data_IF_733318557345
#
_entry.id   IF_733318557345
#
_cell.length_a   1.000
_cell.length_b   1.000
_cell.length_c   1.000
_cell.angle_alpha   90.00
_cell.angle_beta   90.00
_cell.angle_gamma   90.00
#
_symmetry.space_group_name_H-M   'P 1'
#
loop_
_entity.id
_entity.type
_entity.pdbx_description
1 polymer ?
#
# COMPACT_ATOMS: atom_id res chain seq x y z
N UNK A 1 30.30 -70.43 -22.83
CA UNK A 1 30.61 -71.26 -21.47
C UNK A 1 30.56 -69.74 -20.77
N UNK A 2 30.08 -69.69 -20.01
CA UNK A 2 30.18 -68.27 -18.57
C UNK A 2 30.37 -66.94 -18.57
N UNK A 3 29.62 -65.72 -18.31
CA UNK A 3 29.31 -64.99 -17.30
C UNK A 3 30.09 -64.81 -17.20
N UNK A 4 30.20 -63.12 -16.55
CA UNK A 4 30.24 -61.99 -15.58
C UNK A 4 30.20 -60.50 -15.97
N UNK A 5 29.76 -59.62 -16.12
CA UNK A 5 29.41 -58.73 -15.26
C UNK A 5 30.93 -57.35 -15.93
N UNK A 6 30.27 -55.85 -16.22
CA UNK A 6 29.71 -54.57 -15.27
C UNK A 6 29.62 -53.25 -16.19
N UNK A 7 28.62 -53.16 -16.57
CA UNK A 7 27.71 -51.52 -16.56
C UNK A 7 28.65 -50.30 -16.33
N UNK A 8 28.41 -49.64 -17.48
CA UNK A 8 28.25 -48.07 -17.26
C UNK A 8 27.31 -47.73 -18.67
N UNK A 9 26.47 -46.63 -17.51
CA UNK A 9 25.69 -46.26 -18.15
C UNK A 9 25.40 -44.62 -18.18
N UNK A 10 25.37 -43.93 -19.53
CA UNK A 10 25.45 -42.50 -19.84
C UNK A 10 25.00 -42.19 -20.83
N UNK A 11 23.85 -41.57 -20.89
CA UNK A 11 22.76 -40.50 -21.24
C UNK A 11 23.60 -40.10 -23.08
N UNK A 12 22.55 -40.49 -23.64
CA UNK A 12 21.91 -39.84 -24.67
C UNK A 12 20.75 -38.61 -24.76
N UNK A 13 20.57 -37.56 -24.77
CA UNK A 13 20.17 -36.79 -25.79
C UNK A 13 19.87 -35.45 -25.87
N UNK A 14 20.11 -35.31 -27.05
CA UNK A 14 20.31 -33.72 -27.59
C UNK A 14 19.08 -32.96 -28.04
N UNK A 15 18.90 -32.26 -27.34
CA UNK A 15 17.41 -31.52 -27.32
C UNK A 15 17.90 -29.71 -28.04
N UNK A 16 18.73 -29.37 -29.12
CA UNK A 16 18.34 -28.22 -29.17
C UNK A 16 16.81 -27.59 -30.21
N UNK A 17 16.16 -26.59 -29.13
CA UNK A 17 15.59 -25.55 -29.79
C UNK A 17 15.12 -23.97 -29.08
N UNK A 18 14.77 -23.46 -29.68
CA UNK A 18 13.76 -21.95 -29.15
C UNK A 18 14.36 -21.24 -28.72
N UNK A 19 14.81 -20.09 -28.75
CA UNK A 19 14.29 -18.87 -28.11
C UNK A 19 12.93 -18.82 -28.63
N UNK A 20 11.63 -18.77 -27.65
CA UNK A 20 10.67 -18.27 -27.31
C UNK A 20 10.57 -17.23 -26.44
N UNK A 21 10.41 -16.24 -27.10
CA UNK A 21 9.58 -15.04 -26.33
C UNK A 21 8.52 -14.85 -25.32
N UNK A 22 8.53 -15.16 -24.09
CA UNK A 22 7.98 -15.42 -22.70
C UNK A 22 6.70 -14.21 -23.08
N UNK A 23 5.27 -14.41 -23.35
CA UNK A 23 4.53 -13.45 -22.85
C UNK A 23 4.40 -13.23 -21.39
N UNK A 24 5.03 -11.84 -21.44
CA UNK A 24 5.33 -11.45 -19.94
C UNK A 24 3.25 -11.50 -19.53
N UNK A 25 2.57 -12.53 -18.54
CA UNK A 25 1.21 -12.47 -17.90
C UNK A 25 1.20 -10.75 -17.72
N UNK A 26 0.51 -10.09 -18.03
CA UNK A 26 0.19 -8.95 -16.83
C UNK A 26 -0.84 -9.81 -15.82
N UNK A 27 0.23 -9.97 -14.67
CA UNK A 27 -0.24 -10.22 -13.26
C UNK A 27 -1.19 -9.11 -12.93
N UNK A 28 -2.11 -8.61 -13.06
CA UNK A 28 -2.84 -7.91 -12.27
C UNK A 28 -2.98 -7.98 -10.92
N UNK A 29 -1.96 -7.14 -10.03
CA UNK A 29 -1.91 -7.53 -8.58
C UNK A 29 -3.71 -8.02 -8.03
N UNK A 30 -3.88 -8.95 -7.53
CA UNK A 30 -4.83 -8.94 -6.87
C UNK A 30 -5.71 -7.71 -5.99
N UNK A 31 -6.47 -7.28 -6.45
CA UNK A 31 -7.08 -5.79 -5.97
C UNK A 31 -7.90 -6.26 -4.49
N UNK A 32 -7.23 -6.12 -3.36
CA UNK A 32 -7.83 -6.47 -2.39
C UNK A 32 -8.95 -5.50 -2.42
N UNK A 33 -10.04 -5.81 -2.50
CA UNK A 33 -11.48 -4.90 -2.72
C UNK A 33 -11.38 -4.70 -0.68
N UNK A 34 -11.05 -3.77 -0.40
CA UNK A 34 -11.39 -2.82 0.86
C UNK A 34 -12.55 -1.95 0.43
N UNK A 35 -13.30 -2.24 1.54
CA UNK A 35 -14.90 -1.92 1.06
C UNK A 35 -15.04 0.00 0.65
N UNK A 36 -15.60 0.80 -0.45
CA UNK A 36 -14.71 1.94 -0.67
C UNK A 36 -14.78 2.94 0.40
N UNK A 37 -13.24 3.65 0.55
CA UNK A 37 -12.87 4.60 0.73
C UNK A 37 -13.45 6.09 0.34
N UNK A 38 -14.09 5.16 -1.33
CA UNK A 38 -14.44 6.77 -2.28
C UNK A 38 -15.57 7.26 -1.87
N UNK A 39 -16.61 6.67 -0.47
CA UNK A 39 -17.61 7.26 0.19
C UNK A 39 -17.25 8.34 1.39
N UNK A 40 -16.10 8.37 1.41
CA UNK A 40 -15.58 9.50 2.40
C UNK A 40 -14.76 10.85 1.66
N UNK A 41 -15.37 11.56 1.56
CA UNK A 41 -14.84 12.58 0.94
C UNK A 41 -13.45 13.05 1.36
N UNK A 42 -13.45 13.25 2.45
CA UNK A 42 -11.91 13.46 2.81
C UNK A 42 -10.65 12.74 2.30
N UNK A 43 -10.70 11.57 2.11
CA UNK A 43 -10.58 10.21 1.49
C UNK A 43 -9.99 10.31 -0.34
N UNK A 44 -10.89 10.72 -0.86
CA UNK A 44 -11.23 10.75 -2.41
C UNK A 44 -9.79 11.34 -2.84
N UNK A 45 -9.66 10.64 -4.06
CA UNK A 45 -8.33 11.47 -5.16
C UNK A 45 -8.87 12.72 -5.61
N UNK A 46 -7.77 14.14 -5.54
CA UNK A 46 -7.70 15.11 -5.81
C UNK A 46 -7.72 15.39 -7.41
N UNK A 47 -8.54 15.80 -7.26
CA UNK A 47 -8.62 16.42 -9.55
C UNK A 47 -8.29 17.76 -9.64
N UNK A 48 -8.01 17.76 -11.04
CA UNK A 48 -7.89 19.58 -11.10
C UNK A 48 -6.63 19.60 -12.09
N UNK A 49 -6.30 20.59 -12.20
CA UNK A 49 -4.79 21.38 -12.53
C UNK A 49 -3.91 20.82 -11.22
N UNK A 50 -2.52 20.82 -11.98
CA UNK A 50 -1.26 20.57 -10.81
C UNK A 50 -1.16 19.81 -10.26
N UNK A 51 -2.28 18.46 -10.30
CA UNK A 51 -2.52 17.07 -9.35
C UNK A 51 -3.77 17.23 -8.63
N UNK A 52 -4.63 18.45 -8.41
CA UNK A 52 -5.68 18.75 -7.68
C UNK A 52 -5.26 19.27 -6.83
N UNK A 53 -6.84 19.62 -5.90
CA UNK A 53 -6.76 20.56 -4.45
C UNK A 53 -8.12 19.68 -3.48
N UNK A 54 -7.56 20.52 -2.51
CA UNK A 54 -8.75 19.37 -1.39
C UNK A 54 -9.91 19.60 -1.74
N UNK A 55 -11.07 18.95 -1.46
CA UNK A 55 -12.66 19.18 -2.11
C UNK A 55 -13.35 20.18 -0.67
N UNK A 56 -12.22 21.69 -0.90
CA UNK A 56 -12.86 22.08 0.60
C UNK A 56 -14.47 22.32 0.64
N UNK A 57 -14.93 22.17 -0.14
CA UNK A 57 -16.57 22.64 -0.03
C UNK A 57 -17.48 21.03 0.80
N UNK A 58 -16.82 20.46 0.59
CA UNK A 58 -16.74 18.77 1.62
C UNK A 58 -16.27 18.09 2.76
N UNK A 59 -15.30 19.73 3.09
CA UNK A 59 -14.86 19.13 4.51
C UNK A 59 -15.65 19.39 5.57
N UNK A 60 -15.95 18.16 6.18
CA UNK A 60 -16.98 18.04 7.24
C UNK A 60 -16.17 17.77 8.43
N UNK A 61 -16.31 18.30 9.67
CA UNK A 61 -15.12 17.92 10.80
C UNK A 61 -15.89 16.37 11.64
N UNK A 62 -17.24 15.94 11.49
CA UNK A 62 -18.22 15.04 11.58
C UNK A 62 -17.45 13.53 10.70
N UNK A 63 -16.64 13.68 9.86
CA UNK A 63 -15.74 12.62 8.64
C UNK A 63 -14.05 12.71 9.00
N UNK A 64 -13.60 13.37 9.80
CA UNK A 64 -12.28 13.52 10.77
C UNK A 64 -11.86 12.16 10.83
N UNK A 65 -12.43 12.17 12.06
CA UNK A 65 -12.32 10.78 12.94
C UNK A 65 -12.31 9.50 11.89
N UNK A 66 -13.63 9.00 11.40
CA UNK A 66 -13.72 7.75 10.78
C UNK A 66 -12.70 7.47 9.47
N UNK A 67 -12.67 9.40 8.79
CA UNK A 67 -11.80 9.25 7.35
C UNK A 67 -10.10 8.93 8.02
N UNK A 68 -10.15 9.28 9.29
CA UNK A 68 -8.38 9.01 9.57
C UNK A 68 -8.11 7.35 9.82
N UNK A 69 -8.75 7.13 10.70
CA UNK A 69 -8.80 5.40 10.78
C UNK A 69 -8.90 4.81 10.02
N UNK A 70 -10.13 4.94 8.75
CA UNK A 70 -9.85 4.30 7.50
C UNK A 70 -8.62 4.14 6.63
N UNK A 71 -7.86 5.53 6.49
CA UNK A 71 -6.84 5.76 5.79
C UNK A 71 -5.49 5.10 6.71
N UNK A 72 -5.45 4.84 8.15
CA UNK A 72 -4.55 4.12 8.95
C UNK A 72 -4.64 2.64 8.63
N UNK A 73 -5.52 1.98 8.49
CA UNK A 73 -5.53 0.82 8.19
C UNK A 73 -5.51 0.72 6.94
N UNK A 74 -6.06 1.39 5.67
CA UNK A 74 -5.48 1.50 4.55
C UNK A 74 -3.82 1.15 4.13
N UNK A 75 -3.26 2.54 4.78
CA UNK A 75 -1.64 2.57 4.76
C UNK A 75 -1.19 1.34 5.66
N UNK A 76 -1.63 0.92 6.02
CA UNK A 76 -0.93 -0.30 7.01
C UNK A 76 -1.03 -1.43 6.33
N UNK A 77 -2.07 -1.61 5.45
CA UNK A 77 -2.36 -2.68 4.97
C UNK A 77 -1.27 -2.98 3.27
N UNK A 78 -1.16 -1.42 2.58
CA UNK A 78 -0.13 -1.27 1.93
C UNK A 78 1.36 -1.65 2.57
N UNK A 79 1.53 -1.02 3.47
CA UNK A 79 2.92 -1.65 4.17
C UNK A 79 3.01 -3.33 4.16
N UNK A 80 2.26 -3.87 4.82
CA UNK A 80 2.01 -4.87 4.83
C UNK A 80 2.39 -5.92 3.74
N UNK A 81 1.86 -5.14 2.69
CA UNK A 81 1.52 -6.14 1.12
C UNK A 81 3.45 -5.73 0.65
N UNK A 82 3.72 -4.69 0.96
CA UNK A 82 5.04 -4.62 0.54
C UNK A 82 6.21 -5.83 1.48
N UNK A 83 5.81 -5.42 2.62
CA UNK A 83 6.44 -6.39 3.53
C UNK A 83 6.57 -7.72 3.71
N UNK A 84 5.54 -8.60 2.68
CA UNK A 84 5.38 -9.31 2.48
C UNK A 84 5.47 -10.36 1.14
N UNK A 85 6.33 -9.35 0.17
CA UNK A 85 6.67 -9.39 -0.79
C UNK A 85 7.99 -10.51 -1.44
N UNK A 86 7.60 -11.79 -1.88
CA UNK A 86 8.66 -12.58 -1.84
C UNK A 86 9.78 -12.81 -2.74
N UNK A 87 9.85 -11.83 -3.72
CA UNK A 87 10.96 -11.12 -4.40
C UNK A 87 12.25 -10.95 -3.42
N UNK A 88 13.28 -10.79 -3.80
CA UNK A 88 14.47 -10.32 -3.22
C UNK A 88 14.32 -8.81 -2.96
N UNK A 89 14.53 -8.21 -1.87
CA UNK A 89 14.47 -7.05 -1.51
C UNK A 89 15.33 -6.38 -2.99
N UNK A 90 14.50 -5.10 -3.36
CA UNK A 90 15.26 -3.70 -4.17
C UNK A 90 14.28 -2.60 -3.79
N UNK A 91 15.07 -1.64 -4.57
CA UNK A 91 14.99 -0.26 -4.12
C UNK A 91 13.25 0.13 -4.93
N UNK A 92 13.09 -0.69 -5.83
CA UNK A 92 11.73 -0.54 -6.78
C UNK A 92 10.56 -0.73 -5.34
N UNK A 93 10.89 -2.36 -5.17
CA UNK A 93 9.84 -2.93 -4.26
C UNK A 93 10.08 -2.83 -2.79
N UNK A 94 10.33 -1.98 -2.39
CA UNK A 94 10.76 -1.54 -0.87
C UNK A 94 10.53 0.16 -1.20
N UNK A 95 11.60 0.91 -1.56
CA UNK A 95 11.57 1.85 -0.88
C UNK A 95 10.33 2.81 -1.90
N UNK A 96 10.63 3.02 -3.33
CA UNK A 96 9.22 3.52 -4.22
C UNK A 96 8.29 2.94 -3.71
N UNK A 97 8.07 1.66 -3.24
CA UNK A 97 6.83 1.19 -2.97
C UNK A 97 6.19 1.66 -1.70
N UNK A 98 7.46 1.89 -0.94
CA UNK A 98 6.58 2.61 0.62
C UNK A 98 6.89 4.32 -0.05
N UNK A 99 6.95 4.97 -0.68
CA UNK A 99 7.05 6.51 -1.11
C UNK A 99 5.57 6.32 -1.94
N UNK A 100 5.50 5.26 -2.74
CA UNK A 100 3.99 5.26 -3.09
C UNK A 100 2.53 5.05 -2.12
N UNK A 101 3.05 4.19 -1.24
CA UNK A 101 1.64 4.17 -0.30
C UNK A 101 1.56 5.52 1.31
N UNK A 102 0.41 5.06 1.66
CA UNK A 102 -0.25 5.93 2.42
C UNK A 102 -0.68 7.20 1.26
N UNK A 103 -1.28 7.49 0.12
CA UNK A 103 -1.82 8.55 -0.47
C UNK A 103 -3.08 8.69 0.56
N UNK A 104 -4.26 8.09 0.66
CA UNK A 104 -5.19 8.12 1.23
C UNK A 104 -4.95 8.74 2.47
N UNK A 105 -3.82 8.51 3.35
CA UNK A 105 -3.30 8.65 4.91
C UNK A 105 -3.09 10.46 4.68
N UNK A 106 -2.43 10.87 3.60
CA UNK A 106 -1.35 11.97 2.90
C UNK A 106 -3.00 13.24 2.93
N UNK A 107 -3.82 12.56 2.08
CA UNK A 107 -5.12 13.45 1.82
C UNK A 107 -6.06 13.78 3.19
N UNK A 108 -6.04 12.66 4.13
CA UNK A 108 -6.72 13.09 5.28
C UNK A 108 -5.78 14.00 6.31
N UNK A 109 -4.40 13.95 6.65
CA UNK A 109 -3.48 14.62 7.32
C UNK A 109 -3.62 16.13 6.58
N UNK A 110 -4.01 16.33 5.07
CA UNK A 110 -4.05 17.57 4.60
C UNK A 110 -5.28 18.28 5.64
N UNK A 111 -6.18 17.72 5.67
CA UNK A 111 -7.44 18.21 5.92
C UNK A 111 -7.45 18.05 8.10
N UNK A 112 -6.85 17.48 8.44
CA UNK A 112 -6.40 17.47 10.09
C UNK A 112 -5.71 18.64 10.18
N UNK A 113 -4.69 18.67 9.27
CA UNK A 113 -3.80 20.04 9.44
C UNK A 113 -4.48 21.96 9.77
N UNK A 114 -5.18 21.63 8.55
CA UNK A 114 -6.20 22.68 8.04
C UNK A 114 -7.33 22.93 9.46
N UNK A 115 -7.59 22.23 10.15
CA UNK A 115 -8.50 22.33 11.04
C UNK A 115 -7.36 22.57 12.32
N UNK A 116 -6.55 22.18 12.58
CA UNK A 116 -5.26 21.96 13.97
C UNK A 116 -5.15 23.56 13.81
N UNK A 117 -4.76 23.84 12.49
CA UNK A 117 -4.17 25.47 13.00
C UNK A 117 -5.47 26.58 12.34
N UNK A 118 -6.00 26.27 10.93
CA UNK A 118 -7.09 27.56 11.00
C UNK A 118 -8.31 27.17 11.09
N UNK A 119 -8.48 26.15 12.01
CA UNK A 119 -10.64 26.37 12.22
C UNK A 119 -10.47 25.70 13.27
N UNK A 120 -9.16 25.72 14.30
CA UNK A 120 -9.55 24.77 15.55
C UNK A 120 -10.46 25.32 16.16
N UNK A 121 -11.56 24.45 16.48
CA UNK A 121 -12.76 24.58 17.42
C UNK A 121 -12.73 23.56 18.87
N UNK A 122 -13.23 23.75 19.72
CA UNK A 122 -13.54 23.13 20.84
C UNK A 122 -13.81 21.14 20.02
N UNK A 123 -14.60 21.12 19.38
CA UNK A 123 -15.43 20.02 18.84
C UNK A 123 -14.03 18.89 18.37
N UNK A 124 -13.06 19.94 17.63
CA UNK A 124 -12.15 19.25 17.05
C UNK A 124 -10.88 18.96 17.83
N UNK A 125 -10.90 19.70 19.05
CA UNK A 125 -9.65 19.14 19.62
C UNK A 125 -10.06 17.94 21.05
N UNK A 126 -11.68 17.84 20.34
CA UNK A 126 -11.89 16.28 21.42
C UNK A 126 -11.56 15.36 20.29
N UNK A 127 -12.12 15.66 19.17
CA UNK A 127 -12.02 14.42 18.24
C UNK A 127 -10.35 13.90 17.94
N UNK A 128 -9.11 15.39 17.85
CA UNK A 128 -7.57 15.46 18.34
C UNK A 128 -7.19 14.63 19.34
N UNK A 129 -7.80 14.63 20.57
CA UNK A 129 -7.49 14.24 21.78
C UNK A 129 -7.43 12.23 21.66
N UNK A 130 -8.99 12.46 21.23
CA UNK A 130 -8.99 10.90 20.63
C UNK A 130 -8.35 10.39 19.98
N UNK A 131 -7.73 10.97 18.64
CA UNK A 131 -6.52 10.53 17.24
C UNK A 131 -5.46 10.14 17.92
N UNK A 132 -4.62 11.52 18.48
CA UNK A 132 -3.65 11.28 19.49
C UNK A 132 -2.45 9.98 19.49
N UNK A 133 -3.63 9.29 20.55
CA UNK A 133 -3.19 8.32 21.00
C UNK A 133 -2.78 7.07 19.76
N UNK A 134 -3.76 7.14 19.10
CA UNK A 134 -4.11 6.06 17.51
C UNK A 134 -3.09 6.40 16.61
N UNK A 135 -2.84 7.77 16.48
CA UNK A 135 -1.64 8.18 15.51
C UNK A 135 -0.42 7.49 16.03
N UNK A 136 0.17 7.45 17.23
CA UNK A 136 1.30 7.32 18.14
C UNK A 136 1.16 5.67 18.06
N UNK A 137 0.47 5.11 18.00
CA UNK A 137 0.39 3.66 18.10
C UNK A 137 0.83 3.32 16.04
N UNK A 138 -0.24 3.75 15.42
CA UNK A 138 -0.24 3.28 13.90
C UNK A 138 1.16 3.89 13.60
N UNK A 139 2.07 4.92 13.56
CA UNK A 139 3.50 5.25 13.58
C UNK A 139 4.22 4.10 14.11
N UNK A 140 4.32 3.83 15.37
CA UNK A 140 4.89 2.79 16.00
C UNK A 140 4.83 1.13 15.41
N UNK A 141 3.68 0.79 14.93
CA UNK A 141 3.47 -0.09 13.87
C UNK A 141 4.57 -0.32 12.43
N UNK A 142 4.92 1.57 12.22
CA UNK A 142 5.63 1.70 10.99
C UNK A 142 7.12 1.41 11.18
N UNK A 143 7.43 2.38 12.31
CA UNK A 143 8.80 2.28 12.34
C UNK A 143 9.61 1.20 13.29
N UNK A 144 8.55 0.48 14.56
CA UNK A 144 9.14 -0.38 15.08
C UNK A 144 8.38 -2.17 15.04
N UNK A 145 8.37 -2.39 13.87
CA UNK A 145 7.98 -3.47 13.60
C UNK A 145 8.64 -4.70 13.80
#
# INVERSE_FOLDING_TARGET
MRKTTILELAISLLCLSSCTKQPVADTTAPAVSVAPAADVALLAEWTGPHGGVPAFDRMELGQLEPATKAAMDQHLAELDAIAADPAPPAFENTIVAMERSGRAYQRVETYYGIWSSNLSTPEFREIEGRLAPLDSEYRSKIVQN
#
